data_IF_795418634884
#
_entry.id   IF_795418634884
#
_cell.length_a   1.000
_cell.length_b   1.000
_cell.length_c   1.000
_cell.angle_alpha   90.00
_cell.angle_beta   90.00
_cell.angle_gamma   90.00
#
_symmetry.space_group_name_H-M   'P 1'
#
loop_
_entity.id
_entity.type
_entity.pdbx_description
1 polymer ?
#
# COMPACT_ATOMS: atom_id res chain seq x y z
N UNK A 1 -16.45 29.69 -42.41
CA UNK A 1 -17.20 28.72 -43.01
C UNK A 1 -15.49 27.71 -43.11
N UNK A 2 -15.52 26.39 -42.80
CA UNK A 2 -14.60 25.41 -42.67
C UNK A 2 -13.17 25.55 -41.30
N UNK A 3 -13.00 24.21 -40.95
CA UNK A 3 -13.16 22.97 -41.01
C UNK A 3 -13.14 22.38 -39.23
N UNK A 4 -13.45 21.82 -38.61
CA UNK A 4 -13.10 20.46 -37.98
C UNK A 4 -14.24 19.26 -38.90
N UNK A 5 -13.95 18.04 -38.15
CA UNK A 5 -12.59 17.46 -37.66
C UNK A 5 -12.46 16.18 -38.20
N UNK A 6 -11.69 15.63 -37.75
CA UNK A 6 -11.68 13.39 -37.39
C UNK A 6 -10.87 12.97 -39.00
N UNK A 7 -9.41 13.03 -38.94
CA UNK A 7 -8.93 11.59 -39.71
C UNK A 7 -8.13 11.38 -39.23
N UNK A 8 -7.29 10.45 -37.87
CA UNK A 8 -7.69 9.09 -38.05
C UNK A 8 -6.00 8.88 -39.05
N UNK A 9 -4.98 8.10 -38.54
CA UNK A 9 -4.11 7.06 -38.87
C UNK A 9 -3.59 7.07 -40.28
N UNK A 10 -2.47 8.15 -40.52
CA UNK A 10 -1.02 7.44 -40.72
C UNK A 10 0.46 8.10 -40.99
N UNK A 11 0.78 7.78 -40.17
CA UNK A 11 2.22 7.79 -39.80
C UNK A 11 2.72 6.66 -39.28
N UNK A 12 3.37 5.82 -40.45
CA UNK A 12 3.74 4.49 -40.19
C UNK A 12 5.26 4.50 -39.26
N UNK A 13 4.91 4.43 -37.99
CA UNK A 13 6.30 3.74 -37.74
C UNK A 13 6.19 2.03 -37.65
N UNK A 14 6.45 1.16 -38.30
CA UNK A 14 6.09 0.04 -38.62
C UNK A 14 7.85 -0.18 -38.47
N UNK A 15 8.24 -0.30 -37.00
CA UNK A 15 9.26 -1.11 -36.78
C UNK A 15 8.63 -2.44 -35.92
N UNK A 16 8.46 -3.26 -36.12
CA UNK A 16 8.21 -4.31 -35.44
C UNK A 16 9.15 -5.02 -34.70
N UNK A 17 9.47 -4.94 -33.65
CA UNK A 17 10.40 -5.58 -33.03
C UNK A 17 9.49 -6.81 -32.37
N UNK A 18 9.39 -7.86 -33.23
CA UNK A 18 8.82 -8.95 -32.02
C UNK A 18 8.79 -9.76 -30.65
N UNK A 19 8.62 -9.98 -29.50
CA UNK A 19 8.74 -11.22 -29.16
C UNK A 19 7.48 -11.47 -29.07
N UNK A 20 7.70 -12.87 -29.06
CA UNK A 20 6.35 -14.07 -29.50
C UNK A 20 5.89 -14.48 -28.15
N UNK A 21 4.43 -14.88 -27.73
CA UNK A 21 4.02 -15.19 -26.50
C UNK A 21 4.26 -16.36 -25.90
N UNK A 22 3.26 -16.74 -25.41
CA UNK A 22 2.66 -18.23 -24.63
C UNK A 22 2.04 -17.61 -23.34
N UNK A 23 0.85 -18.24 -22.92
CA UNK A 23 -0.01 -19.16 -23.26
C UNK A 23 -0.14 -20.42 -22.12
N UNK A 24 -1.22 -20.00 -21.51
CA UNK A 24 -2.11 -20.93 -20.23
C UNK A 24 -0.79 -21.47 -19.03
N UNK A 25 -1.54 -21.95 -18.14
CA UNK A 25 -2.80 -22.35 -17.36
C UNK A 25 -2.47 -22.21 -15.94
N UNK A 26 -3.89 -22.59 -15.55
CA UNK A 26 -4.64 -22.85 -14.28
C UNK A 26 -4.51 -22.51 -13.03
N UNK A 27 -5.65 -21.99 -12.58
CA UNK A 27 -6.08 -21.39 -10.99
C UNK A 27 -5.86 -22.74 -9.99
N UNK A 28 -5.27 -22.55 -8.88
CA UNK A 28 -5.64 -22.74 -7.54
C UNK A 28 -6.28 -22.33 -6.74
N UNK A 29 -7.81 -22.38 -6.62
CA UNK A 29 -8.05 -22.13 -5.27
C UNK A 29 -7.96 -23.11 -4.08
N UNK A 30 -7.29 -22.23 -3.42
CA UNK A 30 -7.32 -22.89 -2.23
C UNK A 30 -7.55 -22.14 -0.69
N UNK A 31 -8.80 -22.87 0.16
CA UNK A 31 -9.60 -21.92 0.92
C UNK A 31 -8.46 -22.08 2.39
N UNK A 32 -9.29 -21.88 3.26
CA UNK A 32 -8.33 -21.61 4.84
C UNK A 32 -8.25 -22.76 5.40
N UNK A 33 -6.92 -22.97 6.49
CA UNK A 33 -6.67 -23.99 6.77
C UNK A 33 -5.43 -23.67 7.69
N UNK A 34 -5.77 -23.51 9.13
CA UNK A 34 -4.79 -24.25 10.22
C UNK A 34 -3.80 -23.26 11.46
N UNK A 35 -4.52 -22.71 12.33
CA UNK A 35 -3.93 -22.24 13.62
C UNK A 35 -2.61 -23.20 14.19
N UNK A 36 -1.61 -23.09 14.10
CA UNK A 36 -0.25 -23.64 14.33
C UNK A 36 1.23 -22.88 14.13
N UNK A 37 1.23 -21.82 15.28
CA UNK A 37 2.47 -21.96 15.59
C UNK A 37 2.80 -21.65 17.10
N UNK A 38 3.61 -23.18 17.39
CA UNK A 38 4.07 -23.43 18.86
C UNK A 38 5.71 -23.07 18.80
N UNK A 39 5.80 -22.75 19.86
CA UNK A 39 6.83 -22.04 20.41
C UNK A 39 7.95 -23.30 19.92
N UNK A 40 9.25 -22.71 20.23
CA UNK A 40 10.50 -23.06 20.35
C UNK A 40 11.89 -23.05 19.90
N UNK A 41 12.97 -22.32 20.90
CA UNK A 41 14.29 -22.43 20.51
C UNK A 41 15.42 -23.87 20.54
N UNK A 42 16.00 -23.03 19.98
CA UNK A 42 17.11 -24.01 20.10
C UNK A 42 17.35 -26.12 19.68
N UNK A 43 17.64 -26.32 19.08
CA UNK A 43 19.01 -27.65 18.63
C UNK A 43 18.88 -28.23 17.66
N UNK A 44 20.00 -28.79 16.83
CA UNK A 44 19.84 -29.75 15.74
C UNK A 44 20.42 -29.20 14.97
N UNK A 45 21.56 -29.62 14.17
CA UNK A 45 22.21 -29.23 12.82
C UNK A 45 22.33 -30.88 12.29
N UNK A 46 21.35 -31.08 10.89
CA UNK A 46 21.63 -32.42 10.98
C UNK A 46 20.30 -32.39 9.59
N UNK A 47 21.03 -31.41 8.32
CA UNK A 47 20.14 -32.04 7.18
C UNK A 47 20.53 -30.83 5.95
N UNK A 48 21.31 -30.96 5.17
CA UNK A 48 21.89 -30.25 4.11
C UNK A 48 20.40 -28.95 3.50
N UNK A 49 19.81 -27.91 4.16
CA UNK A 49 19.69 -27.20 3.10
C UNK A 49 20.54 -25.95 2.96
N UNK A 50 20.80 -25.43 1.54
CA UNK A 50 21.14 -24.08 0.91
C UNK A 50 20.09 -23.15 1.66
N UNK A 51 19.83 -22.99 2.45
CA UNK A 51 18.66 -22.02 3.13
C UNK A 51 19.65 -20.64 3.60
N UNK A 52 19.82 -19.35 3.01
CA UNK A 52 20.64 -18.56 3.22
C UNK A 52 20.55 -18.00 4.68
N UNK A 53 21.54 -17.90 5.39
CA UNK A 53 22.43 -18.35 6.45
C UNK A 53 21.37 -16.93 7.10
N UNK A 54 20.71 -17.35 8.49
CA UNK A 54 19.77 -16.13 9.42
C UNK A 54 20.72 -15.05 9.87
N UNK A 55 20.36 -14.24 9.12
CA UNK A 55 20.93 -12.58 9.31
C UNK A 55 20.27 -13.10 10.77
N UNK A 56 20.79 -12.61 11.97
CA UNK A 56 20.68 -11.81 12.93
C UNK A 56 21.09 -10.27 12.64
N UNK A 57 19.73 -9.96 11.69
CA UNK A 57 19.53 -8.26 11.25
C UNK A 57 19.56 -7.61 12.06
N UNK A 58 20.41 -6.66 12.30
CA UNK A 58 20.92 -5.64 13.16
C UNK A 58 19.51 -4.67 12.33
N UNK A 59 18.38 -4.96 11.23
CA UNK A 59 17.79 -4.20 10.61
C UNK A 59 16.55 -4.36 10.47
N UNK A 60 15.71 -3.37 11.18
CA UNK A 60 14.21 -3.31 11.44
C UNK A 60 13.71 -3.59 10.17
N UNK A 61 13.55 -3.25 9.52
CA UNK A 61 13.27 -3.56 7.90
C UNK A 61 13.96 -3.50 6.46
N UNK A 62 13.00 -4.56 5.02
CA UNK A 62 13.63 -5.01 4.49
C UNK A 62 14.46 -3.12 3.66
N UNK A 63 15.70 -2.45 3.41
CA UNK A 63 15.78 -1.53 2.44
C UNK A 63 14.80 -1.11 1.41
N UNK A 64 13.97 0.30 1.57
CA UNK A 64 13.07 0.66 0.78
C UNK A 64 12.18 -0.21 0.34
N UNK A 65 11.52 -1.36 1.41
CA UNK A 65 10.38 -1.68 1.55
C UNK A 65 9.24 -1.06 1.92
N UNK A 66 8.05 -0.74 1.79
CA UNK A 66 7.26 -0.01 2.02
C UNK A 66 5.57 -0.67 2.80
N UNK A 67 5.60 -0.08 3.62
CA UNK A 67 4.40 -0.53 4.25
C UNK A 67 3.41 0.77 4.68
N UNK A 68 2.08 -0.22 5.26
CA UNK A 68 0.93 1.24 5.49
C UNK A 68 0.67 1.65 6.93
N UNK A 69 0.73 2.88 6.87
CA UNK A 69 0.79 3.25 8.52
C UNK A 69 0.29 4.28 8.87
N UNK A 70 -0.31 4.89 10.29
CA UNK A 70 -1.34 5.77 10.38
C UNK A 70 -0.93 6.24 11.72
N UNK A 71 -0.88 7.92 12.21
CA UNK A 71 -0.21 8.11 13.80
C UNK A 71 -1.23 8.56 14.48
N UNK A 72 -2.66 8.59 13.53
CA UNK A 72 -3.83 9.42 14.11
C UNK A 72 -4.43 7.86 15.37
N UNK A 73 -5.15 8.97 15.67
CA UNK A 73 -5.91 7.18 17.18
C UNK A 73 -6.21 5.98 16.09
N UNK A 74 -6.00 5.12 16.90
CA UNK A 74 -6.74 3.45 16.16
C UNK A 74 -8.18 4.23 15.85
N UNK A 75 -8.69 3.11 14.83
CA UNK A 75 -10.17 3.11 14.71
C UNK A 75 -10.63 4.38 13.82
N UNK A 76 -10.13 5.33 13.81
CA UNK A 76 -10.02 6.87 12.96
C UNK A 76 -9.76 6.71 11.53
N UNK A 77 -8.67 5.50 10.70
CA UNK A 77 -8.04 5.94 9.44
C UNK A 77 -8.76 5.38 8.52
N UNK A 78 -10.05 4.96 8.80
CA UNK A 78 -10.56 5.09 7.64
C UNK A 78 -12.25 5.81 7.88
N UNK A 79 -12.45 6.59 8.31
CA UNK A 79 -13.46 7.49 8.78
C UNK A 79 -13.38 8.97 8.40
N UNK A 80 -14.26 9.53 7.38
CA UNK A 80 -14.43 10.49 7.23
C UNK A 80 -13.34 11.49 6.33
N UNK A 81 -12.16 12.01 6.64
CA UNK A 81 -11.65 12.83 5.99
C UNK A 81 -9.62 12.14 6.14
N UNK A 82 -9.74 10.75 7.13
CA UNK A 82 -8.32 10.44 7.26
C UNK A 82 -8.69 8.93 6.98
N UNK A 83 -7.39 9.45 6.34
CA UNK A 83 -6.63 8.01 5.63
C UNK A 83 -5.47 7.24 5.87
N UNK A 84 -5.51 6.45 5.97
CA UNK A 84 -3.67 5.17 6.03
C UNK A 84 -3.19 6.17 4.59
N UNK A 85 -1.77 6.42 5.30
CA UNK A 85 -0.48 6.97 4.93
C UNK A 85 0.38 5.40 4.07
N UNK A 86 1.69 5.61 3.73
CA UNK A 86 3.19 4.48 3.29
C UNK A 86 4.14 5.20 3.55
N UNK A 87 4.77 4.38 4.11
CA UNK A 87 6.40 4.95 5.02
C UNK A 87 6.79 4.21 4.09
N UNK A 88 7.97 4.24 4.09
CA UNK A 88 9.51 3.48 3.34
C UNK A 88 10.44 3.54 4.34
N UNK A 89 10.96 2.10 4.41
CA UNK A 89 12.02 2.07 4.72
C UNK A 89 13.67 2.32 4.56
N UNK A 90 14.04 2.85 4.99
CA UNK A 90 15.28 4.02 4.76
C UNK A 90 16.41 2.76 4.45
N UNK A 91 17.36 3.19 3.85
CA UNK A 91 18.35 2.61 2.77
C UNK A 91 19.08 1.29 3.86
N UNK A 92 19.36 1.74 4.99
CA UNK A 92 20.04 1.40 5.91
C UNK A 92 19.47 0.12 6.23
N UNK A 93 17.82 0.21 6.17
CA UNK A 93 17.11 -0.99 6.60
C UNK A 93 16.61 -0.85 8.33
N UNK A 94 17.25 0.44 8.65
CA UNK A 94 17.35 0.67 10.46
C UNK A 94 16.05 1.15 10.76
N UNK A 95 14.93 2.12 9.98
CA UNK A 95 14.19 3.07 9.99
C UNK A 95 12.96 3.01 9.54
N UNK A 96 12.21 3.54 9.70
CA UNK A 96 11.04 3.33 8.66
C UNK A 96 10.98 5.19 8.52
N UNK A 97 10.46 5.61 7.35
CA UNK A 97 10.61 7.21 6.77
C UNK A 97 8.95 7.49 7.69
N UNK A 98 8.89 8.93 6.92
CA UNK A 98 7.76 9.87 7.73
C UNK A 98 6.53 8.86 6.44
N UNK A 99 5.29 8.97 7.44
CA UNK A 99 4.03 8.47 7.12
C UNK A 99 3.36 9.01 5.86
N UNK A 100 3.66 8.58 4.64
CA UNK A 100 3.54 10.13 3.51
C UNK A 100 2.10 9.66 2.89
N UNK A 101 1.06 10.79 2.77
CA UNK A 101 -0.20 10.60 2.81
C UNK A 101 -1.38 10.02 3.49
N UNK A 102 -0.79 9.86 4.86
CA UNK A 102 -1.54 9.55 6.33
C UNK A 102 -2.65 11.25 6.36
N UNK A 103 -4.03 11.24 6.57
CA UNK A 103 -4.52 12.32 7.09
C UNK A 103 -4.93 11.90 8.24
N UNK A 104 -4.98 12.37 9.19
CA UNK A 104 -4.86 12.38 10.45
C UNK A 104 -6.15 13.04 11.35
N UNK A 105 -7.20 12.98 12.25
CA UNK A 105 -8.09 14.14 12.78
C UNK A 105 -7.37 15.44 13.15
N UNK A 106 -8.46 16.30 12.61
CA UNK A 106 -8.23 18.01 12.96
C UNK A 106 -9.93 17.79 13.90
N UNK A 107 -9.60 19.32 14.38
CA UNK A 107 -10.99 19.84 15.00
C UNK A 107 -11.83 20.32 14.23
N UNK A 108 -12.73 19.92 14.14
CA UNK A 108 -14.32 19.89 13.23
C UNK A 108 -14.30 21.56 12.91
N UNK A 109 -14.69 21.72 11.71
CA UNK A 109 -14.72 22.95 10.88
C UNK A 109 -16.56 23.02 10.39
N UNK A 110 -17.05 23.60 10.84
CA UNK A 110 -18.34 24.03 10.06
C UNK A 110 -18.47 24.16 8.58
N UNK A 111 -19.23 23.14 8.02
CA UNK A 111 -18.73 23.51 6.56
C UNK A 111 -20.02 24.58 5.87
N UNK A 112 -19.30 25.46 4.83
CA UNK A 112 -19.73 26.58 4.65
C UNK A 112 -20.83 26.58 3.24
N UNK A 113 -21.77 27.36 3.03
CA UNK A 113 -22.78 27.14 2.14
C UNK A 113 -21.84 26.70 0.70
N UNK A 114 -22.41 25.25 0.30
CA UNK A 114 -22.19 25.36 -0.94
C UNK A 114 -20.71 24.59 -1.21
N UNK A 115 -20.24 24.21 -0.05
CA UNK A 115 -19.37 22.78 -0.34
C UNK A 115 -20.34 21.63 0.22
N UNK A 116 -18.57 20.62 0.11
CA UNK A 116 -19.64 19.30 0.84
C UNK A 116 -18.79 19.14 1.70
N UNK A 117 -20.09 18.62 2.60
CA UNK A 117 -19.18 18.39 4.16
C UNK A 117 -18.79 17.21 4.83
N UNK A 118 -18.02 17.09 5.54
CA UNK A 118 -16.34 16.25 5.71
C UNK A 118 -16.40 16.38 7.30
N UNK A 119 -16.02 14.97 7.54
CA UNK A 119 -16.10 14.41 8.99
C UNK A 119 -14.22 14.60 9.37
N UNK A 120 -13.78 15.64 9.71
CA UNK A 120 -12.60 16.14 9.67
C UNK A 120 -11.87 15.92 11.41
N UNK A 121 -12.62 15.29 12.24
CA UNK A 121 -12.00 14.72 13.71
C UNK A 121 -12.48 13.18 13.49
N UNK A 122 -13.08 13.07 12.31
CA UNK A 122 -12.91 11.39 12.47
C UNK A 122 -13.60 10.53 12.99
N UNK A 123 -14.85 10.65 13.71
CA UNK A 123 -15.60 10.30 14.61
C UNK A 123 -16.79 9.82 14.14
N UNK A 124 -16.66 9.98 13.19
CA UNK A 124 -18.14 9.35 12.39
C UNK A 124 -19.56 9.90 12.03
N UNK A 125 -19.07 11.40 12.80
CA UNK A 125 -20.00 12.38 12.69
C UNK A 125 -20.09 14.15 11.76
N UNK A 126 -20.53 14.15 11.06
CA UNK A 126 -20.06 15.75 9.93
C UNK A 126 -20.91 16.85 10.62
N UNK A 127 -19.85 17.98 10.60
CA UNK A 127 -20.99 19.08 11.09
C UNK A 127 -21.22 19.59 12.68
N UNK A 128 -20.40 18.85 13.63
CA UNK A 128 -20.51 18.82 14.91
C UNK A 128 -19.99 19.72 16.33
N UNK A 129 -19.06 20.54 15.06
CA UNK A 129 -18.98 21.38 15.22
C UNK A 129 -19.73 22.76 16.41
N UNK A 130 -19.51 22.84 17.85
CA UNK A 130 -20.29 23.65 18.43
C UNK A 130 -20.97 25.06 18.50
#
# INVERSE_FOLDING_TARGET
MRQLPRLCCLCLCILALACKGGGGTDGQGGGPGGNGGVDGGSGGVDGGGNGGVGGSSTTDCDPGSMRDCYTGPAGTETMGACTIGSETCNAEGTDWGACIGEVVPTPEVDTPPGQTPVDEDCDGMIDEAP
#
